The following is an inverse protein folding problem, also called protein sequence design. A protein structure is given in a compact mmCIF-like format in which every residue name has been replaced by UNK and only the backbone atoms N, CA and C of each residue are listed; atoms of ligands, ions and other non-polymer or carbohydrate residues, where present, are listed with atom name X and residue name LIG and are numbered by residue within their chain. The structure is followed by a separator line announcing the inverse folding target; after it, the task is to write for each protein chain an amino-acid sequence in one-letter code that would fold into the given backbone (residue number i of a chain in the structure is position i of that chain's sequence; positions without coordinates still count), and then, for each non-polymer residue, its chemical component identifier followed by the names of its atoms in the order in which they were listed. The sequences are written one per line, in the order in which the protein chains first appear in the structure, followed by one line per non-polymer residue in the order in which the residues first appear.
data_IF_848127965756
#
_entry.id   IF_848127965756
#
_cell.length_a   1.000
_cell.length_b   1.000
_cell.length_c   1.000
_cell.angle_alpha   90.00
_cell.angle_beta   90.00
_cell.angle_gamma   90.00
#
_symmetry.space_group_name_H-M   'P 1'
#
loop_
_entity.id
_entity.type
_entity.pdbx_description
1 polymer ?
#
# COMPACT_ATOMS: atom_id res chain seq x y z
N UNK A 1 -4.17 0.78 30.46
CA UNK A 1 -4.01 -0.49 29.82
C UNK A 1 -3.66 0.53 28.49
N UNK A 2 -2.36 0.66 28.63
CA UNK A 2 -1.95 1.17 26.98
C UNK A 2 -2.07 -0.45 26.29
N UNK A 3 -2.87 -0.44 25.10
CA UNK A 3 -3.17 -1.31 24.14
C UNK A 3 -1.98 -0.91 23.17
N UNK A 4 -0.77 -1.97 23.39
CA UNK A 4 0.54 -1.85 21.84
C UNK A 4 -0.40 -2.43 20.79
N UNK A 5 -0.46 -0.89 19.93
CA UNK A 5 -0.96 -1.21 18.22
C UNK A 5 0.54 -1.37 18.33
N UNK A 6 0.85 -2.75 17.51
CA UNK A 6 2.41 -2.84 16.75
C UNK A 6 1.80 -2.67 15.54
N UNK A 7 2.45 -1.84 14.79
CA UNK A 7 2.00 -1.33 13.58
C UNK A 7 2.74 -2.99 12.88
N UNK A 8 1.71 -3.16 11.54
CA UNK A 8 2.62 -4.57 11.07
C UNK A 8 3.29 -3.73 9.83
N UNK A 9 4.38 -4.31 9.66
CA UNK A 9 5.03 -3.75 8.52
C UNK A 9 4.88 -4.81 7.29
N UNK A 10 3.95 -4.53 6.18
CA UNK A 10 4.36 -5.21 5.36
C UNK A 10 4.72 -4.80 3.90
N UNK A 11 5.17 -5.67 3.46
CA UNK A 11 5.98 -5.08 1.67
C UNK A 11 6.57 -6.22 0.44
N UNK A 12 6.35 -5.74 -0.44
CA UNK A 12 5.98 -6.24 -1.77
C UNK A 12 6.84 -5.76 -3.05
N UNK A 13 7.50 -6.58 -4.03
CA UNK A 13 8.17 -6.41 -5.05
C UNK A 13 7.98 -6.74 -6.43
N UNK A 14 7.59 -5.27 -7.43
CA UNK A 14 7.18 -5.62 -8.94
C UNK A 14 7.81 -4.84 -9.73
N UNK A 15 7.85 -5.41 -10.69
CA UNK A 15 8.66 -5.31 -12.19
C UNK A 15 7.73 -4.10 -12.91
N UNK A 16 8.46 -2.97 -12.73
CA UNK A 16 7.76 -1.82 -13.78
C UNK A 16 8.68 -2.01 -15.37
N UNK A 17 7.66 -1.93 -16.21
CA UNK A 17 7.71 -2.26 -17.68
C UNK A 17 8.21 -0.52 -18.76
N UNK A 18 8.49 0.72 -17.99
CA UNK A 18 7.75 1.65 -18.44
C UNK A 18 8.39 3.20 -17.40
N UNK A 19 9.73 3.90 -18.34
CA UNK A 19 10.04 5.44 -17.83
C UNK A 19 10.59 5.28 -16.47
N UNK A 20 12.40 4.59 -16.56
CA UNK A 20 12.92 4.87 -15.94
C UNK A 20 13.34 5.59 -14.52
N UNK A 21 12.27 5.58 -13.40
CA UNK A 21 11.99 6.29 -12.39
C UNK A 21 11.11 5.58 -11.32
N UNK A 22 11.14 6.13 -10.07
CA UNK A 22 10.48 5.25 -8.98
C UNK A 22 8.60 5.87 -9.81
N UNK A 23 8.02 4.78 -9.11
CA UNK A 23 6.81 5.28 -9.46
C UNK A 23 5.87 6.45 -8.64
N UNK A 24 5.20 6.92 -9.28
CA UNK A 24 4.82 7.92 -8.06
C UNK A 24 3.46 7.23 -7.25
N UNK A 25 3.22 7.55 -6.14
CA UNK A 25 1.98 7.39 -4.98
C UNK A 25 1.02 7.28 -5.85
N UNK A 26 0.59 7.80 -6.87
CA UNK A 26 -0.99 6.98 -7.63
C UNK A 26 -0.79 6.35 -8.74
N UNK A 27 0.80 5.86 -8.99
CA UNK A 27 0.49 5.24 -10.19
C UNK A 27 -0.04 4.04 -9.85
N UNK A 28 -0.93 2.77 -11.13
CA UNK A 28 -1.44 1.95 -10.99
C UNK A 28 -0.89 0.85 -10.23
N UNK A 29 0.35 0.67 -11.11
CA UNK A 29 1.28 -0.28 -10.33
C UNK A 29 1.85 0.24 -9.01
N UNK A 30 1.55 0.89 -8.30
CA UNK A 30 1.89 1.37 -7.12
C UNK A 30 0.62 1.06 -5.77
N UNK A 31 -0.59 1.47 -6.72
CA UNK A 31 -1.72 1.52 -6.57
C UNK A 31 -2.07 0.33 -5.76
N UNK A 32 -2.15 -1.14 -7.16
CA UNK A 32 -2.59 -1.86 -6.96
C UNK A 32 -1.52 -3.09 -6.13
N UNK A 33 -0.23 -2.52 -5.93
CA UNK A 33 0.50 -3.29 -4.90
C UNK A 33 0.08 -3.02 -3.17
N UNK A 34 -0.05 -1.72 -2.92
CA UNK A 34 -0.72 -1.61 -1.82
C UNK A 34 -1.98 -2.47 -1.70
N UNK A 35 -2.56 -2.14 -2.65
CA UNK A 35 -4.12 -3.35 -2.20
C UNK A 35 -3.66 -4.74 -2.25
N UNK A 36 -2.70 -5.33 -2.95
CA UNK A 36 -2.49 -6.66 -2.79
C UNK A 36 -1.87 -6.87 -1.41
N UNK A 37 -0.87 -5.89 -0.71
CA UNK A 37 -0.29 -5.68 0.58
C UNK A 37 -1.24 -5.90 2.18
N UNK A 38 -2.06 -5.02 1.04
CA UNK A 38 -3.48 -5.04 2.25
C UNK A 38 -4.38 -6.09 2.49
N UNK A 39 -4.59 -6.89 1.03
CA UNK A 39 -5.17 -7.97 1.11
C UNK A 39 -4.84 -9.08 1.73
N UNK A 40 -3.15 -9.18 1.58
CA UNK A 40 -2.83 -10.21 2.32
C UNK A 40 -2.77 -10.27 3.87
N UNK A 41 -2.51 -9.07 4.27
CA UNK A 41 -2.92 -8.48 5.58
C UNK A 41 -3.62 -9.68 5.83
N UNK A 42 -5.39 -8.62 5.44
CA UNK A 42 -6.17 -9.08 5.64
C UNK A 42 -6.46 -10.81 5.47
N UNK A 43 -6.27 -11.21 4.67
CA UNK A 43 -6.35 -12.54 4.43
C UNK A 43 -5.21 -13.08 6.01
N UNK A 44 -4.57 -12.60 6.38
CA UNK A 44 -3.62 -12.97 7.56
C UNK A 44 -4.28 -13.21 8.85
N UNK A 45 -5.28 -12.14 8.88
CA UNK A 45 -5.82 -11.60 10.22
C UNK A 45 -6.89 -12.37 10.09
N UNK A 46 -7.98 -12.47 9.07
CA UNK A 46 -8.94 -12.46 9.01
C UNK A 46 -9.54 -14.19 8.46
N UNK A 47 -8.82 -14.60 7.42
CA UNK A 47 -8.43 -15.59 6.40
C UNK A 47 -9.15 -15.46 5.53
N UNK A 48 -8.97 -16.27 4.29
CA UNK A 48 -9.68 -15.83 2.66
C UNK A 48 -10.80 -16.00 2.40
N UNK A 49 -11.74 -16.74 3.50
CA UNK A 49 -13.26 -16.46 3.60
C UNK A 49 -13.95 -15.20 3.44
N UNK A 50 -13.05 -14.73 4.28
CA UNK A 50 -13.58 -13.09 4.74
C UNK A 50 -13.22 -12.21 3.72
N UNK A 51 -11.83 -12.43 3.30
CA UNK A 51 -11.37 -11.00 2.31
C UNK A 51 -11.63 -11.04 1.42
N UNK A 52 -12.18 -12.33 0.74
CA UNK A 52 -12.81 -12.47 -0.44
C UNK A 52 -14.54 -11.93 -0.85
N UNK A 53 -14.77 -11.39 0.50
CA UNK A 53 -16.24 -10.62 0.84
C UNK A 53 -15.74 -9.18 0.89
N UNK A 54 -14.79 -8.30 1.03
CA UNK A 54 -14.01 -7.00 0.89
C UNK A 54 -13.65 -6.29 -0.30
N UNK A 55 -14.26 -5.78 -0.92
CA UNK A 55 -13.53 -4.88 -2.17
C UNK A 55 -12.36 -3.90 -1.21
N UNK A 56 -11.46 -4.02 -1.96
CA UNK A 56 -10.69 -2.64 -1.51
C UNK A 56 -10.36 -1.59 -2.63
N UNK A 57 -10.20 -0.23 -2.25
CA UNK A 57 -10.16 0.99 -3.08
C UNK A 57 -8.96 1.57 -2.50
N UNK A 58 -8.19 2.33 -2.80
CA UNK A 58 -7.40 3.76 -2.29
C UNK A 58 -8.10 4.97 -2.91
N UNK A 59 -8.60 5.67 -1.59
CA UNK A 59 -9.02 7.19 -1.83
C UNK A 59 -7.83 8.20 -1.37
N UNK A 60 -8.08 9.61 -1.60
CA UNK A 60 -7.20 10.65 -1.47
C UNK A 60 -5.94 10.22 -1.20
N UNK A 61 -5.39 9.42 -2.09
CA UNK A 61 -3.80 9.59 -2.86
C UNK A 61 -3.07 10.91 -2.28
N UNK A 62 -2.34 11.16 -2.11
CA UNK A 62 -1.55 12.69 -1.19
C UNK A 62 0.28 11.86 -1.31
N UNK A 63 0.93 12.52 -1.83
CA UNK A 63 2.28 12.55 -1.48
C UNK A 63 2.76 13.67 -0.90
N UNK A 64 3.26 13.16 0.48
CA UNK A 64 3.79 13.52 1.23
C UNK A 64 5.19 14.36 1.63
N UNK A 65 5.95 13.61 0.73
CA UNK A 65 7.34 13.45 0.74
C UNK A 65 7.86 13.21 -0.68
N UNK A 66 9.07 13.82 -0.83
CA UNK A 66 9.98 13.13 -2.08
C UNK A 66 11.12 13.10 -1.83
N UNK A 67 11.97 12.20 -1.62
CA UNK A 67 13.69 12.42 -1.26
C UNK A 67 14.22 12.16 -2.65
N UNK A 68 14.70 13.40 -3.38
CA UNK A 68 15.23 13.25 -5.25
C UNK A 68 16.64 12.81 -4.88
N UNK A 69 17.37 12.29 -3.74
CA UNK A 69 18.54 11.68 -3.77
C UNK A 69 18.59 10.31 -3.68
N UNK A 70 17.90 9.68 -3.54
CA UNK A 70 17.41 8.01 -3.00
C UNK A 70 16.12 7.73 -4.26
N UNK A 71 15.69 8.42 -4.36
CA UNK A 71 13.93 8.63 -5.56
C UNK A 71 13.21 7.77 -5.01
N UNK A 72 13.16 8.22 -3.76
CA UNK A 72 11.08 7.68 -2.69
C UNK A 72 10.89 8.43 -2.53
N UNK A 73 9.46 8.09 -2.82
CA UNK A 73 8.28 8.76 -2.06
C UNK A 73 7.77 8.10 -1.21
N UNK A 74 7.31 9.40 0.05
CA UNK A 74 6.30 8.95 0.76
C UNK A 74 5.36 9.27 0.55
N UNK A 75 4.17 8.36 0.88
CA UNK A 75 2.28 8.69 0.40
C UNK A 75 1.50 8.79 1.83
N UNK A 76 0.42 9.11 1.48
CA UNK A 76 -0.84 8.91 2.09
C UNK A 76 -2.08 8.29 1.68
N UNK A 77 -3.10 7.64 2.10
CA UNK A 77 -4.11 6.75 1.36
C UNK A 77 -5.15 6.70 2.29
N UNK A 78 -6.88 6.91 1.86
CA UNK A 78 -7.61 6.45 2.71
C UNK A 78 -7.61 4.98 2.04
N UNK A 79 -7.27 3.43 2.66
CA UNK A 79 -7.95 2.60 2.23
C UNK A 79 -9.64 2.18 2.88
N UNK A 80 -10.23 2.22 1.52
CA UNK A 80 -11.59 2.29 1.63
C UNK A 80 -11.90 0.78 1.85
N UNK A 81 -12.84 0.28 2.27
CA UNK A 81 -12.84 -1.22 2.35
C UNK A 81 -14.73 -1.35 2.18
N UNK A 82 -14.96 -1.97 1.20
CA UNK A 82 -16.64 -2.64 1.13
C UNK A 82 -16.89 -3.69 1.37
N UNK A 83 -17.54 -4.02 2.04
CA UNK A 83 -18.57 -4.90 2.27
C UNK A 83 -19.43 -5.71 2.89
N UNK A 84 -20.16 -7.06 2.73
CA UNK A 84 -21.96 -7.22 3.40
C UNK A 84 -22.37 -6.12 4.90
N UNK A 85 -21.76 -5.67 4.96
CA UNK A 85 -21.67 -5.01 6.57
C UNK A 85 -21.52 -3.47 6.38
N UNK A 86 -21.32 -2.82 5.19
CA UNK A 86 -21.23 -1.02 4.69
C UNK A 86 -20.05 -0.87 4.58
N UNK A 87 -19.65 0.31 3.83
CA UNK A 87 -18.07 0.80 3.80
C UNK A 87 -17.50 1.56 4.96
N UNK A 88 -16.29 2.00 5.44
CA UNK A 88 -14.90 1.33 6.25
C UNK A 88 -14.18 2.30 5.29
N UNK A 89 -13.21 3.51 5.74
CA UNK A 89 -12.65 3.68 5.57
C UNK A 89 -11.04 3.87 6.58
N UNK A 90 -9.81 3.44 6.26
CA UNK A 90 -8.78 3.56 7.29
C UNK A 90 -7.80 4.37 6.81
N UNK A 91 -6.85 5.45 7.47
CA UNK A 91 -6.18 6.03 6.95
C UNK A 91 -4.51 5.52 6.83
N UNK A 92 -3.98 5.23 5.76
CA UNK A 92 -2.60 4.94 5.67
C UNK A 92 -1.85 5.31 5.60
N UNK A 93 -0.48 4.92 5.62
CA UNK A 93 0.79 5.36 4.83
C UNK A 93 1.76 4.53 4.33
N UNK A 94 2.45 4.68 2.83
CA UNK A 94 3.00 4.25 2.16
C UNK A 94 4.62 4.52 1.84
N UNK A 95 5.29 3.84 1.49
CA UNK A 95 6.58 4.63 0.27
C UNK A 95 6.97 3.76 -0.58
N UNK A 96 7.38 4.30 -1.54
CA UNK A 96 7.60 3.99 -2.94
C UNK A 96 9.33 3.93 -3.06
N UNK A 97 9.97 2.99 -2.82
CA UNK A 97 11.36 3.27 -3.62
C UNK A 97 11.68 1.81 -5.05
N UNK A 98 12.92 2.60 -5.68
CA UNK A 98 12.86 1.65 -6.58
C UNK A 98 14.14 0.51 -6.31
N UNK A 99 14.32 0.16 -6.87
CA UNK A 99 15.25 -1.29 -5.72
C UNK A 99 17.20 -1.09 -6.93
N UNK A 100 17.71 -1.40 -6.33
CA UNK A 100 19.07 -1.39 -7.36
C UNK A 100 19.04 -2.22 -8.88
N UNK A 101 18.04 -3.07 -8.92
CA UNK A 101 17.25 -3.53 -10.41
C UNK A 101 16.10 -2.52 -11.09
N UNK A 102 16.53 -1.90 -11.75
CA UNK A 102 16.17 -0.74 -12.53
C UNK A 102 14.59 -0.46 -13.08
N UNK A 103 13.89 -1.78 -13.41
CA UNK A 103 13.17 -2.25 -13.29
C UNK A 103 12.30 -3.10 -12.02
N UNK A 104 11.98 -2.94 -10.92
CA UNK A 104 11.61 -2.98 -9.69
C UNK A 104 11.60 -2.12 -9.26
N UNK A 105 10.46 -1.76 -8.05
CA UNK A 105 10.21 -1.13 -7.22
C UNK A 105 9.56 -1.82 -5.71
N UNK A 106 9.52 -1.37 -4.80
CA UNK A 106 9.34 -1.93 -3.40
C UNK A 106 8.04 -0.55 -2.89
N UNK A 107 6.99 -1.57 -2.18
CA UNK A 107 6.25 -0.64 -1.54
C UNK A 107 5.87 -1.45 -0.08
N UNK A 108 6.58 -0.05 0.68
CA UNK A 108 6.47 -0.74 2.22
C UNK A 108 4.84 0.08 2.80
N UNK A 109 3.68 -0.57 3.38
CA UNK A 109 2.89 -0.27 3.76
C UNK A 109 2.85 -0.30 5.55
N UNK A 110 1.82 1.29 5.70
CA UNK A 110 2.01 1.31 7.82
C UNK A 110 0.37 1.17 7.81
N UNK A 111 -0.03 0.89 8.57
CA UNK A 111 -1.59 1.13 9.15
C UNK A 111 -2.60 -0.12 9.20
N UNK A 112 -1.87 -1.09 8.95
CA UNK A 112 -2.75 -2.34 8.80
C UNK A 112 -2.81 -3.31 9.65
#
# INVERSE_FOLDING_TARGET
MFKRIVPVVAGAIVLSACSGGTPTCSDSETVDLVLEISNDELVAQFGKEFANLIDMSLDVIRTQGHDEKIDTYECAADLVMKGPAGESNVPIEYTVESTDDTDEFYVTVYGL
#
